data_IF_967504037607
#
_entry.id   IF_967504037607
#
_cell.length_a   1.000
_cell.length_b   1.000
_cell.length_c   1.000
_cell.angle_alpha   90.00
_cell.angle_beta   90.00
_cell.angle_gamma   90.00
#
_symmetry.space_group_name_H-M   'P 1'
#
loop_
_entity.id
_entity.type
_entity.pdbx_description
1 polymer ?
#
# COMPACT_ATOMS: atom_id res chain seq x y z
N UNK A 1 6.72 -6.31 30.07
CA UNK A 1 7.70 -6.63 28.69
C UNK A 1 7.47 -7.14 27.64
N UNK A 2 6.79 -6.50 26.96
CA UNK A 2 6.92 -6.90 25.53
C UNK A 2 8.08 -6.71 24.45
N UNK A 3 8.67 -7.95 24.22
CA UNK A 3 10.33 -8.20 23.24
C UNK A 3 9.38 -8.68 22.20
N UNK A 4 9.63 -8.34 21.02
CA UNK A 4 9.36 -9.35 19.92
C UNK A 4 10.61 -8.51 18.47
N UNK A 5 11.06 -9.52 17.74
CA UNK A 5 11.08 -8.82 16.30
C UNK A 5 10.15 -8.33 15.34
N UNK A 6 10.16 -6.97 15.04
CA UNK A 6 8.82 -6.57 14.27
C UNK A 6 8.49 -7.15 12.84
N UNK A 7 7.26 -8.13 12.85
CA UNK A 7 6.73 -8.69 12.13
C UNK A 7 5.88 -7.37 10.76
N UNK A 8 6.12 -7.06 9.92
CA UNK A 8 5.05 -5.98 9.30
C UNK A 8 4.37 -4.99 10.11
N UNK A 9 3.41 -4.24 9.61
CA UNK A 9 2.70 -3.10 9.49
C UNK A 9 1.19 -3.77 9.91
N UNK A 10 0.48 -2.96 11.15
CA UNK A 10 -0.67 -3.32 11.81
C UNK A 10 -1.12 -4.38 12.38
N UNK A 11 -0.41 -5.48 12.83
CA UNK A 11 -0.21 -6.15 13.61
C UNK A 11 -0.18 -5.66 15.15
N UNK A 12 -0.85 -6.81 16.12
CA UNK A 12 -0.80 -6.42 17.88
C UNK A 12 0.69 -5.69 17.97
N UNK A 13 1.55 -6.36 18.07
CA UNK A 13 2.88 -5.01 18.49
C UNK A 13 3.49 -4.09 17.86
N UNK A 14 3.02 -4.08 16.59
CA UNK A 14 3.16 -2.22 15.64
C UNK A 14 2.17 -1.60 16.43
N UNK A 15 0.95 -1.66 16.21
CA UNK A 15 -0.21 -0.94 17.25
C UNK A 15 0.21 -0.32 18.55
N UNK A 16 1.16 -1.80 19.53
CA UNK A 16 1.23 -1.32 20.78
C UNK A 16 2.51 -0.27 20.87
N UNK A 17 3.50 -0.56 19.58
CA UNK A 17 4.54 0.03 19.73
C UNK A 17 4.07 1.50 19.08
N UNK A 18 3.17 2.17 18.38
CA UNK A 18 2.88 3.38 18.34
C UNK A 18 1.72 3.91 19.14
N UNK A 19 0.73 3.41 20.05
CA UNK A 19 0.53 3.42 21.36
C UNK A 19 1.43 4.22 22.16
N UNK A 20 2.61 3.36 22.37
CA UNK A 20 3.66 3.39 23.51
C UNK A 20 4.65 5.12 22.67
N UNK A 21 5.11 4.92 21.39
CA UNK A 21 5.50 6.62 20.77
C UNK A 21 4.63 7.60 20.96
N UNK A 22 3.47 7.53 21.06
CA UNK A 22 2.62 8.57 21.08
C UNK A 22 2.05 8.64 22.22
N UNK A 23 2.57 8.05 23.36
CA UNK A 23 2.33 8.10 25.12
C UNK A 23 0.92 7.77 25.10
N UNK A 24 0.25 6.49 24.50
CA UNK A 24 -1.36 7.01 24.67
C UNK A 24 -1.35 5.75 25.23
N UNK A 25 -0.11 4.81 25.89
CA UNK A 25 0.01 3.46 26.80
C UNK A 25 0.55 3.97 27.99
N UNK A 26 1.14 2.59 28.45
CA UNK A 26 1.66 2.68 30.41
C UNK A 26 2.89 2.21 29.37
N UNK A 27 3.22 1.86 28.38
CA UNK A 27 4.15 1.52 27.77
C UNK A 27 5.38 2.52 27.24
N UNK A 28 6.59 1.76 27.65
CA UNK A 28 7.75 3.14 26.74
C UNK A 28 8.46 2.06 25.96
N UNK A 29 8.30 2.98 24.91
CA UNK A 29 8.63 2.37 23.35
C UNK A 29 10.19 2.46 23.53
N UNK A 30 11.10 0.95 23.26
CA UNK A 30 13.03 1.24 22.95
C UNK A 30 13.05 0.34 22.19
N UNK A 31 13.63 0.63 20.94
CA UNK A 31 14.43 0.44 19.76
C UNK A 31 15.88 0.83 20.02
N UNK A 32 16.69 -1.00 19.95
CA UNK A 32 17.72 -1.00 19.73
C UNK A 32 18.21 -1.19 18.34
N UNK A 33 18.64 -0.47 17.60
CA UNK A 33 19.51 -0.37 16.17
C UNK A 33 20.87 -1.45 16.31
N UNK A 34 20.99 -2.26 15.39
CA UNK A 34 21.41 -2.75 14.79
C UNK A 34 23.36 -2.94 15.32
N UNK A 35 23.25 -1.83 14.65
CA UNK A 35 24.86 -1.32 14.63
C UNK A 35 25.32 -0.43 16.50
N UNK A 36 24.35 -0.35 17.51
CA UNK A 36 25.02 -0.79 18.53
C UNK A 36 25.50 -1.59 19.22
N UNK A 37 25.42 -3.31 18.49
CA UNK A 37 26.14 -4.22 18.90
C UNK A 37 27.85 -3.78 17.98
N UNK A 38 28.63 -3.99 19.50
CA UNK A 38 30.38 -3.95 18.71
C UNK A 38 30.43 -4.90 18.10
N UNK A 39 29.92 -6.71 18.13
CA UNK A 39 30.54 -7.63 17.39
C UNK A 39 29.80 -7.45 16.09
N UNK A 40 28.85 -6.52 15.61
CA UNK A 40 28.15 -6.75 14.25
C UNK A 40 29.77 -5.81 13.16
N UNK A 41 30.45 -6.39 13.08
CA UNK A 41 31.64 -5.47 12.55
C UNK A 41 32.75 -6.67 12.00
N UNK A 42 32.90 -6.70 10.81
CA UNK A 42 34.15 -6.77 9.42
C UNK A 42 34.78 -6.78 9.05
N UNK A 43 36.47 -6.81 9.60
CA UNK A 43 37.38 -6.26 8.30
C UNK A 43 37.58 -7.29 7.20
N UNK A 44 37.68 -6.07 6.22
CA UNK A 44 37.88 -6.65 4.78
C UNK A 44 39.49 -5.71 4.57
N UNK A 45 40.45 -5.58 3.70
CA UNK A 45 40.99 -4.98 3.09
C UNK A 45 41.03 -4.11 1.95
N UNK A 46 40.08 -4.91 1.06
CA UNK A 46 40.15 -4.39 -0.17
C UNK A 46 38.30 -3.79 -0.19
N UNK A 47 37.46 -3.40 0.99
CA UNK A 47 36.11 -3.34 0.87
C UNK A 47 36.11 -1.62 0.60
N UNK A 48 35.28 -1.84 -0.70
CA UNK A 48 34.99 -0.09 -1.14
C UNK A 48 33.21 -0.28 -0.76
N UNK A 49 32.81 1.03 -0.18
CA UNK A 49 31.34 0.75 -0.29
C UNK A 49 30.92 1.94 -1.66
N UNK A 50 29.53 0.85 -1.94
CA UNK A 50 29.00 1.33 -2.92
C UNK A 50 27.99 3.13 -2.80
N UNK A 51 27.98 3.62 -3.76
CA UNK A 51 27.36 4.93 -3.31
C UNK A 51 25.98 5.09 -2.62
N UNK A 52 25.53 3.88 -2.82
CA UNK A 52 24.02 3.67 -1.68
C UNK A 52 24.51 2.99 -0.14
N UNK A 53 25.47 2.33 -0.30
CA UNK A 53 26.33 1.78 1.08
C UNK A 53 26.61 3.07 2.36
N UNK A 54 27.61 3.89 1.14
CA UNK A 54 27.97 5.38 1.98
C UNK A 54 27.30 6.41 1.86
N UNK A 55 25.77 6.63 1.50
CA UNK A 55 24.92 7.37 2.04
C UNK A 55 24.14 6.42 3.34
N UNK A 56 23.95 5.32 2.89
CA UNK A 56 23.39 4.89 4.28
C UNK A 56 24.68 4.84 5.61
N UNK A 57 25.87 4.60 5.77
CA UNK A 57 26.55 4.69 6.64
C UNK A 57 26.80 6.21 6.98
N UNK A 58 26.76 7.22 6.14
CA UNK A 58 26.55 8.80 6.56
C UNK A 58 25.05 8.98 7.54
N UNK A 59 24.12 8.61 7.34
CA UNK A 59 23.15 8.46 7.68
C UNK A 59 22.78 8.16 8.96
N UNK A 60 24.20 7.06 9.18
CA UNK A 60 23.38 6.13 10.92
C UNK A 60 24.67 6.35 11.14
N UNK A 61 25.75 6.89 10.46
CA UNK A 61 27.74 7.17 11.11
C UNK A 61 28.03 5.82 11.34
N UNK A 62 27.84 5.09 10.35
CA UNK A 62 28.54 3.71 10.26
C UNK A 62 29.71 3.60 10.09
N UNK A 63 30.83 2.95 10.72
CA UNK A 63 32.07 2.90 10.27
C UNK A 63 32.19 1.57 9.29
N UNK A 64 33.57 1.64 8.45
CA UNK A 64 33.71 0.63 7.37
C UNK A 64 33.17 -0.84 7.41
N UNK A 65 34.07 -1.39 9.00
CA UNK A 65 34.06 -2.48 9.55
C UNK A 65 32.23 -2.97 9.94
N UNK A 66 31.53 -1.90 10.18
CA UNK A 66 29.76 -2.31 10.00
C UNK A 66 29.14 -2.30 8.68
N UNK A 67 29.90 -1.79 7.82
CA UNK A 67 29.22 -1.73 6.51
C UNK A 67 29.73 -3.14 5.96
N UNK A 68 31.11 -3.24 6.18
CA UNK A 68 31.40 -4.66 5.49
C UNK A 68 30.61 -5.85 6.03
N UNK A 69 30.31 -5.48 7.56
CA UNK A 69 29.48 -7.01 8.17
C UNK A 69 28.44 -6.70 7.84
N UNK A 70 27.32 -5.37 7.58
CA UNK A 70 25.92 -5.78 6.89
C UNK A 70 26.04 -5.66 5.45
N UNK A 71 26.92 -5.56 4.46
CA UNK A 71 26.71 -6.76 3.23
C UNK A 71 27.27 -8.13 3.44
N UNK A 72 27.83 -8.66 4.13
CA UNK A 72 28.07 -10.04 4.33
C UNK A 72 26.88 -10.49 4.57
N UNK A 73 26.07 -9.79 5.87
CA UNK A 73 24.98 -10.62 6.82
C UNK A 73 23.91 -10.42 5.10
N UNK A 74 23.88 -9.75 5.07
CA UNK A 74 22.46 -9.49 3.85
C UNK A 74 23.02 -10.56 2.76
N UNK A 75 23.83 -11.05 2.25
CA UNK A 75 24.39 -12.10 1.21
C UNK A 75 23.94 -13.14 1.74
N UNK A 76 24.13 -13.42 3.21
CA UNK A 76 23.75 -14.44 4.24
C UNK A 76 22.69 -14.54 4.12
N UNK A 77 21.56 -13.93 4.14
CA UNK A 77 20.36 -14.17 4.65
C UNK A 77 19.58 -13.76 3.04
N UNK A 78 20.50 -13.70 2.29
CA UNK A 78 19.89 -13.58 0.76
C UNK A 78 19.01 -12.25 0.34
N UNK A 79 18.66 -11.76 1.33
CA UNK A 79 17.95 -10.33 1.07
C UNK A 79 18.04 -9.24 1.90
N UNK A 80 18.46 -8.07 1.31
CA UNK A 80 18.62 -6.68 2.24
C UNK A 80 17.42 -6.47 3.42
N UNK A 81 16.08 -7.03 2.42
CA UNK A 81 14.92 -6.60 3.38
C UNK A 81 14.82 -7.59 4.78
N UNK A 82 15.59 -9.24 4.40
CA UNK A 82 15.44 -9.79 5.62
C UNK A 82 16.14 -9.26 6.69
N UNK A 83 17.66 -8.49 5.98
CA UNK A 83 18.19 -8.02 6.96
C UNK A 83 17.64 -6.79 7.85
N UNK A 84 17.09 -5.68 6.94
CA UNK A 84 16.01 -4.70 7.71
C UNK A 84 15.27 -4.79 8.93
N UNK A 85 14.50 -6.31 8.63
CA UNK A 85 13.61 -7.22 9.36
C UNK A 85 14.04 -7.46 10.90
N UNK A 86 15.60 -8.08 10.55
CA UNK A 86 16.77 -8.51 11.97
C UNK A 86 17.31 -8.26 12.76
N UNK A 87 17.77 -6.50 11.74
CA UNK A 87 19.37 -6.15 11.87
C UNK A 87 18.21 -4.55 11.69
N UNK A 88 17.06 -3.96 12.20
CA UNK A 88 16.79 -2.88 11.52
C UNK A 88 17.82 -1.64 12.16
N UNK A 89 17.74 -0.58 11.34
CA UNK A 89 18.36 0.47 11.66
C UNK A 89 17.58 1.55 12.70
N UNK A 90 15.97 1.48 12.07
CA UNK A 90 15.04 2.47 12.67
C UNK A 90 14.12 1.53 12.67
N UNK A 91 12.89 1.83 13.70
CA UNK A 91 11.64 1.40 13.95
C UNK A 91 11.03 1.06 12.69
N UNK A 92 10.87 1.98 12.02
CA UNK A 92 10.52 2.12 10.54
C UNK A 92 11.21 1.02 9.68
N UNK A 93 11.79 0.86 9.57
CA UNK A 93 12.73 -0.35 8.97
C UNK A 93 12.24 -1.49 9.75
N UNK A 94 12.30 -2.23 10.90
CA UNK A 94 12.20 -3.28 12.05
C UNK A 94 10.27 -3.19 11.24
N UNK A 95 9.73 -2.53 11.43
CA UNK A 95 8.12 -2.95 11.00
C UNK A 95 7.45 -2.89 9.24
N UNK A 96 8.86 -3.05 8.60
CA UNK A 96 8.73 -3.49 6.70
C UNK A 96 7.65 -4.34 7.17
N UNK A 97 6.83 -4.89 6.02
CA UNK A 97 6.53 -6.10 5.69
C UNK A 97 7.34 -6.93 4.64
N UNK A 98 7.23 -8.22 4.86
CA UNK A 98 8.15 -9.10 4.20
C UNK A 98 8.07 -9.23 2.54
N UNK A 99 9.47 -8.80 2.02
CA UNK A 99 9.87 -8.14 1.29
C UNK A 99 9.66 -9.55 0.03
N UNK A 100 9.43 -10.87 0.43
CA UNK A 100 9.61 -11.64 -1.07
C UNK A 100 7.94 -11.89 -1.22
N UNK A 101 6.91 -11.76 -0.77
CA UNK A 101 5.64 -11.71 -0.95
C UNK A 101 4.71 -10.73 -1.26
N UNK A 102 5.45 -9.34 -1.64
CA UNK A 102 4.76 -8.28 -1.73
C UNK A 102 4.03 -8.35 -3.02
N UNK A 103 3.08 -7.72 -3.49
CA UNK A 103 2.91 -7.04 -4.80
C UNK A 103 3.72 -6.23 -5.02
N UNK A 104 3.50 -4.85 -4.30
CA UNK A 104 3.49 -3.28 -4.43
C UNK A 104 5.17 -3.67 -3.47
N UNK A 105 6.37 -2.83 -4.45
CA UNK A 105 7.51 -2.64 -3.65
C UNK A 105 7.24 -1.08 -2.70
N UNK A 106 7.76 -1.19 -1.59
CA UNK A 106 7.82 -0.09 -0.90
C UNK A 106 8.73 0.89 -1.46
N UNK A 107 9.47 0.68 -1.66
CA UNK A 107 10.13 2.28 -2.61
C UNK A 107 9.11 2.55 -3.37
N UNK A 108 8.93 2.16 -4.46
CA UNK A 108 7.97 2.68 -5.14
C UNK A 108 7.04 3.85 -4.85
N UNK A 109 6.10 3.21 -3.76
CA UNK A 109 5.12 4.02 -3.25
C UNK A 109 5.51 4.92 -2.36
N UNK A 110 6.94 5.08 -1.98
CA UNK A 110 7.32 6.31 -1.03
C UNK A 110 8.11 6.95 -1.98
N UNK A 111 8.29 6.32 -3.19
CA UNK A 111 8.83 7.79 -4.19
C UNK A 111 7.64 8.32 -4.73
N UNK A 112 6.51 7.75 -4.94
CA UNK A 112 5.51 8.25 -5.40
C UNK A 112 4.66 8.80 -4.10
N UNK A 113 4.57 8.77 -2.93
CA UNK A 113 4.36 9.99 -2.21
C UNK A 113 4.87 10.92 -2.00
N UNK A 114 6.77 11.22 -2.16
CA UNK A 114 7.56 12.21 -2.55
C UNK A 114 7.61 13.07 -3.71
N UNK A 115 6.45 12.63 -4.53
CA UNK A 115 6.79 13.26 -5.59
C UNK A 115 5.83 14.73 -5.12
N UNK A 116 5.91 15.56 -6.67
CA UNK A 116 4.67 16.97 -7.12
C UNK A 116 4.88 16.75 -8.46
N UNK A 117 3.47 16.48 -8.65
CA UNK A 117 3.23 16.25 -9.95
C UNK A 117 1.99 17.06 -10.51
N UNK A 118 1.86 17.92 -11.50
CA UNK A 118 1.12 18.89 -11.99
C UNK A 118 -0.11 17.43 -12.37
N UNK A 119 -1.59 18.28 -11.94
CA UNK A 119 -2.68 17.29 -12.12
C UNK A 119 -3.05 17.40 -14.02
N UNK A 120 -3.23 16.33 -14.38
CA UNK A 120 -3.83 16.71 -15.96
C UNK A 120 -4.55 15.78 -16.48
N UNK A 121 -5.11 15.89 -17.70
CA UNK A 121 -5.94 14.71 -17.73
C UNK A 121 -7.59 14.26 -17.49
N UNK A 122 -8.42 13.32 -17.83
CA UNK A 122 -9.54 13.34 -17.27
C UNK A 122 -9.25 12.91 -16.03
N UNK A 123 -10.57 13.03 -15.26
CA UNK A 123 -10.75 12.79 -13.82
C UNK A 123 -11.32 11.52 -13.86
N UNK A 124 -11.03 10.45 -13.00
CA UNK A 124 -10.77 9.23 -12.63
C UNK A 124 -11.16 9.20 -10.97
N UNK A 125 -12.61 8.22 -10.47
CA UNK A 125 -12.86 8.08 -9.42
C UNK A 125 -13.22 7.14 -8.77
N UNK A 126 -12.65 6.16 -7.56
CA UNK A 126 -12.63 4.93 -7.26
C UNK A 126 -13.22 5.29 -5.94
N UNK A 127 -14.21 4.38 -5.67
CA UNK A 127 -14.81 4.18 -4.85
C UNK A 127 -14.80 2.76 -3.79
N UNK A 128 -14.86 2.67 -2.84
CA UNK A 128 -14.79 1.46 -2.11
C UNK A 128 -15.27 1.51 -0.92
N UNK A 129 -17.15 1.00 -1.15
CA UNK A 129 -18.19 1.50 -0.26
C UNK A 129 -18.19 0.24 1.16
N UNK A 130 -17.92 0.79 2.44
CA UNK A 130 -18.07 -0.06 3.09
C UNK A 130 -19.06 0.09 4.31
N UNK A 131 -19.92 -0.16 5.24
CA UNK A 131 -20.91 -0.02 6.27
C UNK A 131 -20.49 -0.78 7.30
N UNK A 132 -19.92 -1.69 7.71
CA UNK A 132 -19.92 -2.36 9.11
C UNK A 132 -18.49 -2.96 9.47
N UNK A 133 -18.14 -2.68 10.94
CA UNK A 133 -16.69 -3.35 11.64
C UNK A 133 -15.75 -1.89 11.25
N UNK A 134 -14.62 -2.63 11.21
CA UNK A 134 -13.29 -1.85 11.00
C UNK A 134 -12.85 -1.55 9.53
N UNK A 135 -13.62 -1.71 8.61
CA UNK A 135 -13.50 -1.32 7.41
C UNK A 135 -14.26 0.36 6.95
N UNK A 136 -13.77 0.83 5.62
CA UNK A 136 -13.77 2.45 5.82
C UNK A 136 -14.19 2.79 4.18
N UNK A 137 -15.63 3.64 3.74
CA UNK A 137 -15.72 3.77 2.70
C UNK A 137 -14.62 4.33 2.15
N UNK A 138 -13.71 4.39 1.41
CA UNK A 138 -12.61 4.98 0.77
C UNK A 138 -13.21 5.61 -0.55
N UNK A 139 -12.49 7.51 -0.84
CA UNK A 139 -13.07 7.90 -1.80
C UNK A 139 -11.77 8.19 -2.37
N UNK A 140 -11.06 7.93 -3.72
CA UNK A 140 -9.64 8.84 -4.61
C UNK A 140 -9.94 9.44 -5.79
N UNK A 141 -8.94 10.13 -6.27
CA UNK A 141 -9.10 10.68 -7.51
C UNK A 141 -7.83 10.50 -8.02
N UNK A 142 -8.09 10.39 -9.58
CA UNK A 142 -6.89 10.09 -10.21
C UNK A 142 -6.92 10.79 -11.65
N UNK A 143 -6.21 11.60 -12.05
CA UNK A 143 -5.97 11.99 -12.99
C UNK A 143 -4.26 11.82 -13.81
N UNK A 144 -4.55 11.02 -15.03
CA UNK A 144 -2.93 10.22 -15.70
C UNK A 144 -2.35 10.14 -14.54
N UNK A 145 -0.86 10.29 -14.00
CA UNK A 145 0.04 10.29 -13.09
C UNK A 145 0.23 10.86 -11.54
N UNK A 146 -1.34 11.50 -11.54
CA UNK A 146 -1.62 11.88 -9.74
C UNK A 146 -2.68 11.42 -9.37
N UNK A 147 -2.33 10.36 -8.28
CA UNK A 147 -3.68 10.33 -7.48
C UNK A 147 -3.86 11.49 -6.24
N UNK A 148 -4.85 12.16 -5.92
CA UNK A 148 -5.24 12.94 -4.77
C UNK A 148 -6.83 12.61 -4.44
N UNK A 149 -6.91 13.54 -3.43
CA UNK A 149 -7.94 14.57 -2.92
C UNK A 149 -8.55 12.79 -1.90
N UNK A 150 -7.76 11.92 -1.41
CA UNK A 150 -7.77 10.65 -0.68
C UNK A 150 -9.20 11.28 0.59
N UNK A 151 -10.25 10.53 0.87
CA UNK A 151 -11.10 10.88 1.90
C UNK A 151 -11.39 9.26 2.16
N UNK A 152 -11.58 8.55 3.40
CA UNK A 152 -11.66 7.98 4.67
C UNK A 152 -13.00 8.10 5.24
N UNK A 153 -13.95 7.36 5.44
CA UNK A 153 -15.47 7.67 6.00
C UNK A 153 -15.75 6.10 6.93
N UNK A 154 -16.08 6.24 7.98
CA UNK A 154 -16.32 5.32 9.15
C UNK A 154 -17.88 5.24 9.10
N UNK A 155 -18.46 4.35 9.25
CA UNK A 155 -20.05 3.78 9.56
C UNK A 155 -21.02 4.71 8.39
N UNK A 156 -20.93 4.79 7.05
CA UNK A 156 -21.42 5.44 6.26
C UNK A 156 -22.71 4.21 5.28
N UNK A 157 -24.01 4.48 5.46
CA UNK A 157 -24.90 3.97 5.24
C UNK A 157 -24.99 4.25 3.28
N UNK A 158 -25.59 3.50 2.75
CA UNK A 158 -25.70 3.19 1.15
C UNK A 158 -25.89 4.69 0.94
N UNK A 159 -26.88 5.36 1.81
CA UNK A 159 -27.47 6.59 1.06
C UNK A 159 -26.51 7.71 1.20
N UNK A 160 -25.97 7.41 2.05
CA UNK A 160 -24.65 8.39 2.50
C UNK A 160 -23.77 8.51 1.42
N UNK A 161 -23.13 7.36 1.16
CA UNK A 161 -21.99 7.05 0.67
C UNK A 161 -22.37 7.56 -1.03
N UNK A 162 -23.80 7.64 -1.53
CA UNK A 162 -24.35 7.79 -2.88
C UNK A 162 -24.51 8.86 -2.84
N UNK A 163 -25.01 9.87 -1.93
CA UNK A 163 -24.71 11.58 -1.61
C UNK A 163 -23.36 12.06 -1.49
N UNK A 164 -22.09 11.64 -1.16
CA UNK A 164 -20.96 11.67 -1.07
C UNK A 164 -20.64 11.33 -2.65
N UNK A 165 -20.89 10.39 -3.53
CA UNK A 165 -20.35 10.30 -4.68
C UNK A 165 -21.25 11.50 -5.82
N UNK A 166 -22.33 11.56 -5.67
CA UNK A 166 -23.90 12.75 -6.58
C UNK A 166 -22.87 13.95 -6.02
N UNK A 167 -22.22 14.51 -4.71
CA UNK A 167 -21.65 15.88 -4.44
C UNK A 167 -20.38 15.77 -5.18
N UNK A 168 -19.54 14.86 -5.43
CA UNK A 168 -18.12 15.00 -6.59
C UNK A 168 -18.70 15.10 -8.03
N UNK A 169 -19.28 13.71 -8.41
CA UNK A 169 -20.16 13.60 -9.39
C UNK A 169 -20.29 15.83 -10.43
N UNK A 170 -21.03 16.39 -9.54
CA UNK A 170 -21.62 17.44 -9.46
C UNK A 170 -20.38 18.67 -9.44
N UNK A 171 -19.37 18.56 -9.16
CA UNK A 171 -18.85 19.62 -8.21
C UNK A 171 -17.34 19.27 -9.36
N UNK A 172 -17.19 18.31 -9.31
CA UNK A 172 -15.82 18.08 -10.34
C UNK A 172 -15.90 17.43 -11.23
N UNK A 173 -16.76 17.34 -11.84
CA UNK A 173 -17.20 16.84 -13.39
C UNK A 173 -16.26 15.92 -13.66
N UNK A 174 -16.11 14.17 -13.18
CA UNK A 174 -15.29 13.35 -13.48
C UNK A 174 -15.79 12.38 -14.75
N UNK A 175 -14.81 12.39 -15.72
CA UNK A 175 -14.49 11.71 -17.04
C UNK A 175 -15.72 10.10 -16.42
N UNK A 176 -14.98 9.66 -14.96
CA UNK A 176 -15.52 8.73 -14.27
C UNK A 176 -16.14 8.02 -13.27
N UNK A 177 -16.36 7.09 -13.06
CA UNK A 177 -16.72 7.02 -11.21
C UNK A 177 -16.81 5.48 -11.29
N UNK A 178 -15.73 4.30 -10.70
CA UNK A 178 -15.63 3.35 -10.43
C UNK A 178 -15.86 2.97 -8.67
N UNK A 179 -17.11 1.94 -8.60
CA UNK A 179 -17.82 1.78 -7.50
C UNK A 179 -17.43 -0.03 -7.34
N UNK A 180 -16.42 -0.07 -5.99
CA UNK A 180 -16.75 -1.25 -5.65
C UNK A 180 -17.78 -1.77 -5.72
N UNK A 181 -18.31 -3.19 -6.39
CA UNK A 181 -19.82 -3.94 -5.96
C UNK A 181 -20.06 -4.98 -4.93
N UNK A 182 -18.96 -5.17 -4.59
CA UNK A 182 -18.73 -6.34 -3.58
C UNK A 182 -19.32 -5.59 -2.56
N UNK A 183 -20.67 -6.52 -1.80
CA UNK A 183 -21.08 -6.09 -0.72
C UNK A 183 -22.43 -4.83 -0.91
N UNK A 184 -21.96 -3.55 -0.01
CA UNK A 184 -22.85 -2.50 -0.49
C UNK A 184 -22.90 -1.53 -1.42
N UNK A 185 -21.78 -1.67 -2.03
CA UNK A 185 -21.86 -1.21 -3.31
C UNK A 185 -22.39 -1.39 -4.73
N UNK A 186 -23.17 -2.59 -4.51
CA UNK A 186 -24.45 -2.99 -5.38
C UNK A 186 -25.62 -1.43 -5.49
N UNK A 187 -25.57 -1.66 -4.26
CA UNK A 187 -26.68 -0.79 -3.83
C UNK A 187 -26.33 0.74 -4.10
N UNK A 188 -25.04 1.09 -3.97
CA UNK A 188 -24.69 2.25 -4.19
C UNK A 188 -24.86 3.15 -5.89
N UNK A 189 -24.25 1.86 -6.92
CA UNK A 189 -24.37 2.07 -8.12
C UNK A 189 -25.95 2.07 -8.78
N UNK A 190 -26.81 1.28 -7.81
CA UNK A 190 -28.46 0.99 -8.46
C UNK A 190 -28.95 2.45 -8.07
N UNK A 191 -28.79 3.12 -6.83
CA UNK A 191 -29.11 4.36 -6.33
C UNK A 191 -28.36 5.25 -7.60
N UNK A 192 -27.46 5.31 -7.56
CA UNK A 192 -26.51 6.36 -8.60
C UNK A 192 -27.29 5.94 -10.33
N UNK A 193 -27.66 4.98 -10.31
CA UNK A 193 -28.38 4.82 -11.82
C UNK A 193 -30.10 5.32 -11.56
N UNK A 194 -30.74 5.18 -11.11
CA UNK A 194 -31.96 5.74 -10.53
C UNK A 194 -32.20 7.17 -10.19
N UNK A 195 -30.71 7.92 -10.20
CA UNK A 195 -30.34 9.10 -10.50
C UNK A 195 -30.57 9.83 -11.35
N UNK A 196 -30.22 9.16 -12.92
CA UNK A 196 -29.65 9.50 -13.71
C UNK A 196 -28.56 9.21 -14.11
N UNK A 197 -27.55 8.86 -12.98
CA UNK A 197 -25.58 8.60 -13.59
C UNK A 197 -25.89 7.06 -14.29
N UNK A 198 -26.06 7.25 -15.48
CA UNK A 198 -25.82 5.41 -16.16
C UNK A 198 -24.26 5.42 -16.45
N UNK A 199 -24.17 4.14 -16.70
CA UNK A 199 -22.99 3.38 -17.52
C UNK A 199 -21.91 4.39 -17.82
N UNK A 200 -22.16 5.22 -18.48
CA UNK A 200 -21.10 6.28 -19.58
C UNK A 200 -20.47 7.01 -18.23
N UNK A 201 -20.73 7.40 -17.24
CA UNK A 201 -20.52 8.34 -15.77
C UNK A 201 -20.22 7.43 -14.35
N UNK A 202 -21.02 6.12 -14.04
CA UNK A 202 -20.76 5.41 -13.10
C UNK A 202 -20.74 3.63 -13.50
N UNK A 203 -19.58 2.97 -12.90
CA UNK A 203 -19.27 1.60 -13.80
C UNK A 203 -19.42 1.18 -12.28
N UNK A 204 -20.07 0.08 -11.89
CA UNK A 204 -19.59 -1.13 -10.65
C UNK A 204 -19.22 -1.95 -11.35
N UNK A 205 -17.81 -2.05 -10.42
CA UNK A 205 -16.77 -3.20 -10.82
C UNK A 205 -16.78 -4.02 -9.26
N UNK A 206 -16.85 -5.60 -9.66
CA UNK A 206 -16.91 -6.76 -9.12
C UNK A 206 -15.01 -7.46 -9.22
N UNK A 207 -14.51 -7.25 -8.03
CA UNK A 207 -13.10 -7.69 -8.23
C UNK A 207 -12.99 -9.12 -8.75
N UNK A 208 -13.99 -9.97 -8.33
CA UNK A 208 -13.86 -11.24 -8.55
C UNK A 208 -14.21 -11.76 -9.64
N UNK A 209 -14.95 -10.75 -10.93
CA UNK A 209 -15.00 -10.96 -12.12
C UNK A 209 -14.23 -11.73 -12.70
N UNK A 210 -14.29 -12.07 -13.99
CA UNK A 210 -12.67 -12.23 -15.25
C UNK A 210 -12.18 -10.84 -15.70
N UNK A 211 -10.82 -11.05 -15.53
CA UNK A 211 -9.99 -9.34 -15.90
C UNK A 211 -10.13 -9.59 -17.15
N UNK A 212 -9.75 -8.40 -17.90
CA UNK A 212 -9.92 -7.90 -19.39
C UNK A 212 -8.72 -8.72 -19.95
N UNK A 213 -7.64 -8.81 -19.14
CA UNK A 213 -6.07 -10.02 -19.70
C UNK A 213 -5.93 -10.82 -19.40
N UNK A 214 -6.57 -12.05 -19.05
CA UNK A 214 -7.07 -13.39 -18.39
C UNK A 214 -5.75 -14.50 -18.53
N UNK A 215 -4.90 -14.67 -19.60
CA UNK A 215 -4.10 -14.74 -19.51
C UNK A 215 -2.66 -14.32 -18.53
N UNK A 216 -2.75 -13.21 -17.92
CA UNK A 216 -2.10 -12.48 -17.04
C UNK A 216 -2.57 -12.43 -15.40
N UNK A 217 -3.88 -12.26 -15.32
CA UNK A 217 -4.37 -11.94 -13.80
C UNK A 217 -5.60 -13.32 -13.99
N UNK A 218 -5.60 -13.64 -12.49
CA UNK A 218 -6.85 -14.26 -11.98
C UNK A 218 -8.10 -13.55 -11.79
N UNK A 219 -8.31 -12.68 -11.54
CA UNK A 219 -9.74 -11.98 -11.45
C UNK A 219 -9.34 -10.29 -11.12
N UNK A 220 -10.35 -9.88 -11.73
CA UNK A 220 -10.02 -8.41 -12.19
C UNK A 220 -9.66 -7.26 -10.42
N UNK A 221 -9.52 -7.68 -9.53
CA UNK A 221 -9.00 -6.96 -8.19
C UNK A 221 -7.56 -7.24 -8.57
N UNK A 222 -7.25 -8.49 -9.00
CA UNK A 222 -5.81 -8.83 -9.36
C UNK A 222 -4.99 -8.37 -10.57
N UNK A 223 -5.86 -7.96 -11.80
CA UNK A 223 -5.82 -6.99 -12.62
C UNK A 223 -6.13 -5.49 -12.46
N UNK A 224 -7.01 -4.89 -11.57
CA UNK A 224 -6.71 -3.26 -11.13
C UNK A 224 -5.44 -3.32 -10.56
N UNK A 225 -4.86 -3.83 -9.08
CA UNK A 225 -3.42 -3.92 -8.81
C UNK A 225 -2.68 -3.80 -9.49
N UNK A 226 -2.51 -5.02 -10.57
CA UNK A 226 -1.48 -4.91 -11.94
C UNK A 226 -1.40 -4.00 -12.62
N UNK A 227 -2.27 -3.39 -12.82
CA UNK A 227 -2.06 -1.85 -13.57
C UNK A 227 -1.91 -0.68 -12.91
N UNK A 228 -1.87 -0.98 -11.62
CA UNK A 228 -1.75 0.06 -10.28
C UNK A 228 -0.62 0.11 -10.43
N UNK A 229 0.53 -1.23 -10.10
CA UNK A 229 1.82 -1.39 -10.13
C UNK A 229 2.21 -1.23 -10.90
N UNK A 230 1.90 -1.21 -12.50
CA UNK A 230 2.62 -1.12 -13.63
C UNK A 230 2.70 1.02 -13.81
N UNK A 231 1.54 1.09 -12.82
CA UNK A 231 1.59 2.52 -13.09
C UNK A 231 2.28 3.41 -12.12
N UNK A 232 2.73 2.95 -11.17
CA UNK A 232 3.23 3.30 -9.70
C UNK A 232 5.44 2.97 -10.39
N UNK A 233 5.54 2.47 -11.27
CA UNK A 233 6.46 2.21 -12.10
C UNK A 233 6.97 3.10 -13.10
N UNK A 234 6.06 3.78 -13.53
CA UNK A 234 5.94 4.50 -14.42
C UNK A 234 7.62 5.84 -14.57
N UNK A 235 8.63 5.79 -15.16
CA UNK A 235 10.11 6.15 -15.66
C UNK A 235 9.33 7.69 -15.07
N UNK A 236 8.59 8.59 -15.61
CA UNK A 236 8.31 9.95 -16.06
C UNK A 236 7.94 10.46 -14.14
N UNK A 237 7.92 9.33 -13.39
CA UNK A 237 7.15 9.56 -12.02
C UNK A 237 5.41 9.58 -11.77
N UNK A 238 5.43 9.30 -10.91
CA UNK A 238 3.82 9.39 -10.76
C UNK A 238 3.27 9.76 -8.90
N UNK A 239 2.20 10.48 -8.87
CA UNK A 239 2.38 11.22 -7.23
C UNK A 239 1.14 10.00 -7.07
N UNK A 240 0.58 10.08 -5.37
CA UNK A 240 0.01 9.46 -4.22
C UNK A 240 -0.06 10.77 -3.56
N UNK A 241 -1.33 10.51 -2.75
CA UNK A 241 -1.47 11.59 -1.43
C UNK A 241 -0.44 10.90 -0.61
N UNK A 242 0.17 11.74 0.66
CA UNK A 242 0.91 11.11 1.52
C UNK A 242 0.21 10.55 2.80
N UNK A 243 -0.82 9.64 2.82
CA UNK A 243 -1.13 8.83 4.00
C UNK A 243 -0.12 7.34 4.22
N UNK A 244 -0.08 7.48 5.42
CA UNK A 244 0.60 6.16 5.71
C UNK A 244 -0.65 5.04 6.09
N UNK A 245 -1.46 4.85 5.83
CA UNK A 245 -2.63 4.53 5.33
C UNK A 245 -2.72 3.68 4.30
N UNK A 246 -2.36 4.76 3.00
CA UNK A 246 -2.59 4.34 1.98
C UNK A 246 -1.45 3.49 1.15
N UNK A 247 -0.07 3.61 2.50
CA UNK A 247 0.97 2.89 1.87
C UNK A 247 0.77 1.94 2.92
N UNK A 248 0.41 1.45 3.89
CA UNK A 248 0.36 0.75 4.39
C UNK A 248 -0.37 -0.72 3.39
N UNK A 249 -1.41 -0.48 2.76
CA UNK A 249 -2.70 -1.15 2.34
C UNK A 249 -2.14 -1.38 0.86
N UNK A 250 -1.20 -0.18 0.04
CA UNK A 250 -0.42 -1.07 -0.78
C UNK A 250 0.36 -2.36 -1.06
N UNK A 251 1.01 -1.60 0.07
CA UNK A 251 2.40 -2.67 0.53
C UNK A 251 2.16 -4.00 1.26
N UNK A 252 0.97 -4.15 1.83
CA UNK A 252 0.24 -5.24 2.71
C UNK A 252 -0.25 -6.14 1.87
N UNK A 253 -0.52 -6.36 0.49
CA UNK A 253 -1.20 -7.36 0.50
C UNK A 253 0.18 -8.39 -0.45
N UNK A 254 -0.07 -9.46 -0.29
CA UNK A 254 1.08 -10.71 -0.79
C UNK A 254 0.63 -11.17 -2.27
N UNK A 255 1.28 -11.56 -2.88
CA UNK A 255 0.52 -12.24 -4.05
C UNK A 255 1.00 -13.62 -4.28
N UNK A 256 0.49 -14.56 -5.33
CA UNK A 256 0.81 -16.22 -5.12
C UNK A 256 0.67 -15.97 -7.12
N UNK A 257 0.67 -17.18 -7.57
CA UNK A 257 0.32 -17.32 -8.94
C UNK A 257 -0.37 -18.94 -9.35
N UNK A 258 -1.63 -19.05 -10.16
CA UNK A 258 -2.56 -20.24 -9.92
C UNK A 258 -1.31 -21.03 -10.59
N UNK A 259 -2.26 -22.46 -10.93
CA UNK A 259 -1.58 -23.06 -12.12
C UNK A 259 -1.54 -23.07 -13.35
N UNK A 260 -2.04 -21.95 -13.62
CA UNK A 260 -1.98 -21.28 -15.16
C UNK A 260 -1.05 -20.14 -14.98
N UNK A 261 -0.27 -19.97 -14.72
CA UNK A 261 0.57 -18.96 -14.34
C UNK A 261 -0.10 -17.85 -13.93
N UNK A 262 -1.01 -17.43 -13.62
CA UNK A 262 -2.07 -15.95 -13.42
C UNK A 262 -2.17 -15.64 -12.13
N UNK A 263 -1.57 -14.28 -12.28
CA UNK A 263 -1.13 -13.54 -10.86
C UNK A 263 -2.95 -13.73 -10.15
N UNK A 264 -2.47 -14.27 -8.56
CA UNK A 264 -3.48 -13.83 -7.84
C UNK A 264 -3.24 -12.95 -6.59
N UNK A 265 -3.71 -12.05 -6.25
CA UNK A 265 -3.60 -10.87 -5.33
C UNK A 265 -4.42 -11.98 -4.20
N UNK A 266 -3.56 -11.86 -2.61
CA UNK A 266 -3.79 -11.96 -1.27
C UNK A 266 -5.38 -11.76 -1.21
N UNK A 267 -5.82 -12.77 -0.67
CA UNK A 267 -7.30 -12.48 0.16
C UNK A 267 -7.62 -11.31 0.94
N UNK A 268 -8.44 -10.51 1.21
CA UNK A 268 -8.90 -9.48 2.26
C UNK A 268 -8.59 -10.65 3.57
N UNK A 269 -9.41 -12.02 3.80
CA UNK A 269 -9.25 -12.89 4.71
C UNK A 269 -8.25 -13.17 5.24
N UNK A 270 -7.16 -13.50 4.24
CA UNK A 270 -5.90 -14.23 4.45
C UNK A 270 -4.86 -13.03 5.24
N UNK A 271 -5.03 -12.17 4.24
CA UNK A 271 -4.68 -10.49 5.30
C UNK A 271 -4.98 -10.29 6.77
N UNK A 272 -6.35 -10.77 6.66
CA UNK A 272 -6.89 -10.58 8.24
C UNK A 272 -6.16 -11.80 9.41
N UNK A 273 -6.04 -12.78 8.65
CA UNK A 273 -5.24 -13.70 9.65
C UNK A 273 -4.05 -13.56 10.17
N UNK A 274 -3.50 -12.58 9.13
CA UNK A 274 -1.99 -12.23 9.19
C UNK A 274 -1.81 -11.35 10.43
N UNK A 275 -3.30 -10.55 10.79
CA UNK A 275 -3.34 -9.23 11.88
C UNK A 275 -3.08 -8.38 10.44
N UNK A 276 -3.25 -8.32 9.59
CA UNK A 276 -3.53 -6.97 8.28
C UNK A 276 -5.11 -6.70 8.11
N UNK A 277 -5.36 -5.05 8.39
CA UNK A 277 -6.39 -4.75 8.02
C UNK A 277 -6.40 -5.03 6.26
N UNK A 278 -8.24 -4.80 5.89
CA UNK A 278 -8.32 -4.48 4.93
C UNK A 278 -8.18 -3.24 3.87
N UNK A 279 -7.48 -3.00 3.07
CA UNK A 279 -6.77 -2.51 2.67
C UNK A 279 -7.72 -1.16 1.49
N UNK A 280 -8.85 -0.86 2.14
CA UNK A 280 -10.14 0.19 1.54
C UNK A 280 -9.34 0.76 0.99
N UNK A 281 -8.64 1.96 1.25
CA UNK A 281 -7.99 3.32 0.87
C UNK A 281 -6.92 2.53 -1.25
N UNK A 282 -6.35 0.90 -0.72
CA UNK A 282 -5.65 0.84 -1.62
C UNK A 282 -6.67 0.30 -2.34
N UNK A 283 -7.89 -0.89 -2.23
CA UNK A 283 -8.98 -1.00 -3.06
C UNK A 283 -9.68 0.21 -3.86
N UNK A 284 -9.81 1.16 -3.07
CA UNK A 284 -10.36 2.63 -3.74
C UNK A 284 -9.20 3.04 -5.21
N UNK A 285 -8.29 2.96 -4.28
CA UNK A 285 -6.79 3.32 -5.57
C UNK A 285 -6.93 2.32 -7.03
N UNK A 286 -7.17 0.95 -6.54
CA UNK A 286 -7.09 0.50 -7.65
C UNK A 286 -7.89 0.29 -8.61
N UNK A 287 -9.09 0.52 -8.01
CA UNK A 287 -10.49 0.35 -8.69
C UNK A 287 -10.24 1.80 -9.75
N UNK A 288 -9.52 3.10 -9.41
CA UNK A 288 -8.97 4.15 -10.57
C UNK A 288 -8.78 3.48 -11.98
N UNK A 289 -8.12 2.54 -11.90
CA UNK A 289 -7.55 1.44 -13.18
C UNK A 289 -8.33 0.40 -13.47
N UNK A 290 -9.62 0.48 -13.17
CA UNK A 290 -10.27 -0.98 -13.57
C UNK A 290 -10.54 -1.02 -15.56
N UNK A 291 -10.97 0.26 -15.80
CA UNK A 291 -11.08 -0.04 -17.29
C UNK A 291 -10.03 1.24 -17.91
N UNK A 292 -9.82 1.44 -19.09
CA UNK A 292 -9.57 2.60 -19.82
C UNK A 292 -10.23 3.75 -19.89
N UNK A 293 -9.63 4.65 -19.46
CA UNK A 293 -10.97 6.26 -19.94
C UNK A 293 -9.87 7.62 -20.45
#
# INVERSE_FOLDING_TARGET
IQESTANGLGNYFHQKWQEAEAGLSEYIAIFVPWYWQNEYTRDEEDFMPTPKEAAYAHAYSLTQPQLCWRRNKIKELGSEWLFKQEYPATPSEAFQVSGEDRYIEPESVLKARNNDIDSYGPLIIGVDPARFGDDRTSIIRRRTRKCFGLQSYSKKDTMEVTGLVVKIIKEEKPAMVFVDVGGLGAGVVDRLNELGYGLDQVIGVNGGEKPMNGDKYFNKRAEMWGEGKEWLADPAGVQIPDSDTLQADLTGPSYSYDSATRLKLEKKEDMKKRGIRSPDEGDAWALTFSFPV
#
